data_IF_006380306071
#
_entry.id   IF_006380306071
#
_cell.length_a   1.000
_cell.length_b   1.000
_cell.length_c   1.000
_cell.angle_alpha   90.00
_cell.angle_beta   90.00
_cell.angle_gamma   90.00
#
_symmetry.space_group_name_H-M   'P 1'
#
loop_
_entity.id
_entity.type
_entity.pdbx_description
1 polymer ?
#
# COMPACT_ATOMS: atom_id res chain seq x y z
N UNK A 1 11.07 22.39 9.27
CA UNK A 1 10.72 21.20 8.71
C UNK A 1 8.89 21.29 8.61
N UNK A 2 8.64 21.85 7.41
CA UNK A 2 6.97 21.99 7.42
C UNK A 2 6.42 20.51 7.36
N UNK A 3 5.13 20.30 8.27
CA UNK A 3 4.54 18.95 8.17
C UNK A 3 3.88 18.44 6.92
N UNK A 4 4.41 17.47 6.32
CA UNK A 4 3.97 16.93 5.27
C UNK A 4 2.87 16.31 5.74
N UNK A 5 1.39 17.18 5.06
CA UNK A 5 0.56 16.78 5.44
C UNK A 5 -0.14 15.87 4.45
N UNK A 6 -0.73 14.90 4.72
CA UNK A 6 -1.36 14.07 4.00
C UNK A 6 -2.98 13.64 4.18
N UNK A 7 -3.82 13.37 3.21
CA UNK A 7 -5.00 13.06 2.94
C UNK A 7 -5.76 12.61 4.12
N UNK A 8 -6.71 11.70 4.88
CA UNK A 8 -6.89 11.20 5.67
C UNK A 8 -6.89 9.70 5.23
N UNK A 9 -7.71 9.63 3.59
CA UNK A 9 -7.47 8.56 2.64
C UNK A 9 -6.83 7.85 2.82
N UNK A 10 -5.57 8.50 2.41
CA UNK A 10 -4.24 7.66 2.08
C UNK A 10 -3.43 7.48 3.10
N UNK A 11 -3.46 8.56 4.50
CA UNK A 11 -3.13 7.89 5.47
C UNK A 11 -3.74 6.32 6.20
N UNK A 12 -4.82 6.21 5.92
CA UNK A 12 -5.75 5.25 6.86
C UNK A 12 -5.60 3.94 5.53
N UNK A 13 -5.84 4.18 4.39
CA UNK A 13 -5.59 2.68 3.66
C UNK A 13 -4.23 2.36 4.02
N UNK A 14 -3.02 3.28 3.61
CA UNK A 14 -1.59 2.99 3.84
C UNK A 14 -1.81 2.20 4.98
N UNK A 15 -2.11 2.43 6.64
CA UNK A 15 -1.59 2.06 7.92
C UNK A 15 -2.49 0.82 7.93
N UNK A 16 -3.47 0.48 7.53
CA UNK A 16 -4.21 -0.69 7.49
C UNK A 16 -3.88 -2.06 6.86
N UNK A 17 -3.14 -1.34 5.07
CA UNK A 17 -2.67 -2.62 4.31
C UNK A 17 -1.14 -2.54 4.72
N UNK A 18 -0.43 -2.07 5.55
CA UNK A 18 1.22 -1.87 6.30
C UNK A 18 0.74 -3.07 7.43
N UNK A 19 -0.53 -2.55 7.56
CA UNK A 19 -0.41 -3.15 9.37
C UNK A 19 -0.85 -5.20 9.14
N UNK A 20 -2.15 -5.06 8.30
CA UNK A 20 -2.39 -6.47 8.24
C UNK A 20 -1.18 -7.04 7.12
N UNK A 21 -0.44 -6.37 6.11
CA UNK A 21 0.67 -7.60 5.23
C UNK A 21 1.50 -7.81 6.35
N UNK A 22 2.40 -6.88 7.25
CA UNK A 22 3.01 -7.34 8.03
C UNK A 22 2.74 -8.03 9.26
N UNK A 23 1.55 -7.83 9.55
CA UNK A 23 0.77 -9.15 10.52
C UNK A 23 0.65 -11.01 9.42
N UNK A 24 0.35 -10.69 8.26
CA UNK A 24 0.15 -12.02 8.11
C UNK A 24 1.55 -12.74 7.38
N UNK A 25 2.37 -11.63 7.17
CA UNK A 25 3.64 -11.85 6.69
C UNK A 25 4.58 -12.59 7.90
N UNK A 26 4.28 -11.96 9.38
CA UNK A 26 5.01 -12.52 10.88
C UNK A 26 4.26 -14.00 11.01
N UNK A 27 3.13 -13.91 10.62
CA UNK A 27 2.20 -15.08 10.87
C UNK A 27 2.49 -16.49 9.65
N UNK A 28 2.88 -16.24 8.61
CA UNK A 28 3.62 -17.14 7.82
C UNK A 28 5.39 -17.44 7.95
N UNK A 29 5.87 -16.51 8.86
CA UNK A 29 7.09 -16.62 8.72
C UNK A 29 7.77 -18.01 10.75
N UNK A 30 6.57 -17.98 11.26
CA UNK A 30 6.26 -18.37 12.13
C UNK A 30 5.86 -20.16 12.07
N UNK A 31 4.50 -19.95 11.06
CA UNK A 31 3.76 -21.10 10.71
C UNK A 31 4.20 -21.65 10.02
N UNK A 32 4.65 -21.34 9.22
CA UNK A 32 5.21 -21.96 7.59
C UNK A 32 4.19 -22.47 6.91
N UNK A 33 2.84 -22.34 7.07
CA UNK A 33 2.08 -23.14 6.23
C UNK A 33 1.65 -22.63 4.83
N UNK A 34 1.70 -23.76 4.37
CA UNK A 34 1.08 -23.25 2.20
C UNK A 34 -0.18 -22.22 2.13
N UNK A 35 -1.16 -22.65 3.23
CA UNK A 35 -2.41 -22.05 2.99
C UNK A 35 -2.38 -20.75 3.41
N UNK A 36 -1.58 -20.36 3.90
CA UNK A 36 -1.11 -18.94 5.17
C UNK A 36 -0.41 -17.94 3.52
N UNK A 37 0.15 -18.99 2.85
CA UNK A 37 0.84 -18.36 1.76
C UNK A 37 0.00 -17.99 0.65
N UNK A 38 -1.31 -18.62 0.36
CA UNK A 38 -1.97 -18.07 -0.23
C UNK A 38 -2.54 -17.33 -0.27
N UNK A 39 -3.64 -17.18 1.25
CA UNK A 39 -4.00 -16.03 1.54
C UNK A 39 -3.13 -14.89 1.32
N UNK A 40 -1.92 -15.19 2.04
CA UNK A 40 -1.06 -13.72 1.98
C UNK A 40 -0.98 -13.54 0.27
N UNK A 41 -0.68 -14.21 -0.99
CA UNK A 41 -0.89 -13.74 -2.29
C UNK A 41 -2.13 -13.30 -2.34
N UNK A 42 -3.59 -13.89 -2.00
CA UNK A 42 -4.72 -13.13 -2.42
C UNK A 42 -4.48 -11.69 -1.57
N UNK A 43 -4.43 -11.45 -0.56
CA UNK A 43 -4.29 -10.53 0.35
C UNK A 43 -3.41 -9.17 -0.22
N UNK A 44 -1.92 -9.77 -1.17
CA UNK A 44 -1.37 -8.83 -1.67
C UNK A 44 -1.91 -8.46 -2.88
N UNK A 45 -2.17 -8.86 -3.31
CA UNK A 45 -3.18 -8.62 -4.81
C UNK A 45 -4.29 -7.66 -4.60
N UNK A 46 -5.48 -7.64 -3.56
CA UNK A 46 -6.28 -7.28 -3.01
C UNK A 46 -5.49 -5.59 -2.48
N UNK A 47 -4.26 -5.62 -1.90
CA UNK A 47 -3.98 -4.87 -0.94
C UNK A 47 -2.91 -3.31 -2.39
N UNK A 48 -2.30 -4.28 -3.62
CA UNK A 48 -2.06 -3.62 -4.73
C UNK A 48 -3.28 -2.84 -5.58
N UNK A 49 -4.68 -3.55 -5.83
CA UNK A 49 -5.58 -2.80 -6.06
C UNK A 49 -6.62 -1.71 -5.30
N UNK A 50 -6.57 -1.53 -4.32
CA UNK A 50 -7.06 -1.13 -3.05
C UNK A 50 -5.81 0.33 -2.98
N UNK A 51 -4.77 -0.12 -2.99
CA UNK A 51 -4.24 1.30 -2.56
C UNK A 51 -3.38 2.22 -4.13
N UNK A 52 -4.07 1.43 -4.82
CA UNK A 52 -4.00 1.78 -6.61
C UNK A 52 -4.96 2.82 -6.65
N UNK A 53 -6.25 2.36 -6.67
CA UNK A 53 -7.50 2.90 -6.34
C UNK A 53 -7.64 4.39 -5.82
N UNK A 54 -6.89 4.18 -4.62
CA UNK A 54 -6.48 5.61 -3.65
C UNK A 54 -5.89 6.25 -3.91
N UNK A 55 -4.25 5.87 -4.69
CA UNK A 55 -3.38 6.34 -5.43
C UNK A 55 -4.46 7.33 -6.93
N UNK A 56 -4.81 7.06 -7.68
CA UNK A 56 -5.33 7.40 -8.76
C UNK A 56 -6.51 8.85 -7.93
N UNK A 57 -7.04 7.65 -7.33
CA UNK A 57 -7.80 9.24 -6.20
C UNK A 57 -7.44 10.65 -6.26
N UNK A 58 -6.44 10.31 -5.30
CA UNK A 58 -6.17 11.08 -4.47
C UNK A 58 -4.77 11.90 -5.62
N UNK A 59 -4.34 11.49 -6.86
CA UNK A 59 -4.05 11.64 -7.75
C UNK A 59 -4.85 13.10 -9.00
N UNK A 60 -5.97 12.27 -8.96
CA UNK A 60 -6.87 13.26 -9.49
C UNK A 60 -7.71 14.31 -8.78
N UNK A 61 -7.51 14.11 -7.55
CA UNK A 61 -7.74 15.52 -6.42
C UNK A 61 -6.71 16.65 -7.02
N UNK A 62 -5.14 15.87 -6.66
CA UNK A 62 -4.31 16.94 -6.62
C UNK A 62 -4.37 17.97 -8.29
N UNK A 63 -4.70 17.23 -9.34
CA UNK A 63 -4.45 17.16 -10.57
C UNK A 63 -5.66 18.34 -10.89
N UNK A 64 -6.83 18.61 -10.12
CA UNK A 64 -8.13 19.26 -10.13
C UNK A 64 -7.58 20.98 -9.03
N UNK A 65 -6.50 20.51 -7.84
CA UNK A 65 -6.76 21.03 -7.21
C UNK A 65 -5.88 22.52 -7.95
N UNK A 66 -7.00 23.02 -8.18
CA UNK A 66 -6.37 24.42 -8.77
C UNK A 66 -6.06 25.84 -7.11
N UNK A 67 -6.34 25.09 -5.74
CA UNK A 67 -5.48 26.03 -4.71
C UNK A 67 -4.36 25.54 -4.22
N UNK A 68 -3.51 24.69 -5.01
CA UNK A 68 -2.11 24.61 -4.48
C UNK A 68 -2.12 23.93 -3.00
N UNK A 69 -3.19 22.75 -2.45
CA UNK A 69 -2.99 22.08 -1.48
C UNK A 69 -1.77 20.83 -2.02
N UNK A 70 -0.78 21.11 -1.37
CA UNK A 70 0.21 20.03 -1.63
C UNK A 70 0.01 18.31 -1.05
N UNK A 71 -1.19 17.97 0.04
CA UNK A 71 -1.33 17.18 0.77
C UNK A 71 -2.05 15.99 -0.09
N UNK A 72 -2.53 16.33 -1.27
CA UNK A 72 -2.76 15.06 -1.99
C UNK A 72 -1.17 14.30 -2.71
N UNK A 73 -0.60 15.37 -3.57
CA UNK A 73 0.43 14.57 -4.49
C UNK A 73 1.46 13.91 -3.27
N UNK A 74 1.54 14.31 -1.99
CA UNK A 74 2.32 13.65 -0.93
C UNK A 74 1.97 12.46 -0.47
N UNK A 75 -0.04 12.14 -0.10
CA UNK A 75 -0.73 11.17 -0.29
C UNK A 75 -0.25 9.88 -1.77
N UNK A 76 -0.06 10.54 -2.20
CA UNK A 76 0.31 10.17 -4.08
C UNK A 76 1.12 8.98 -3.67
N UNK A 77 2.49 9.82 -3.68
CA UNK A 77 4.04 9.48 -3.12
C UNK A 77 4.09 8.43 -2.04
N UNK A 78 3.29 8.87 -1.41
CA UNK A 78 3.21 7.71 0.15
C UNK A 78 2.66 6.11 -0.72
N UNK A 79 1.61 6.39 -1.18
CA UNK A 79 1.18 5.03 -2.05
C UNK A 79 2.00 4.54 -3.05
N UNK A 80 2.72 5.07 -3.78
CA UNK A 80 3.74 4.59 -4.82
C UNK A 80 4.84 3.90 -4.02
N UNK A 81 4.91 3.68 -3.00
CA UNK A 81 5.76 3.50 -1.78
C UNK A 81 5.43 1.99 -1.93
N UNK A 82 4.52 1.76 -2.15
CA UNK A 82 3.73 0.64 -1.84
C UNK A 82 3.96 -0.63 -2.82
N UNK A 83 4.64 -0.14 -3.78
CA UNK A 83 4.69 -1.04 -5.30
C UNK A 83 5.83 -1.50 -5.25
N UNK A 84 6.90 -0.84 -4.56
CA UNK A 84 8.34 -1.92 -3.98
C UNK A 84 8.09 -2.98 -3.63
N UNK A 85 7.26 -3.19 -2.62
CA UNK A 85 6.88 -3.88 -1.16
C UNK A 85 6.08 -4.89 -2.01
N UNK A 86 5.24 -5.06 -2.95
CA UNK A 86 4.67 -5.87 -3.70
C UNK A 86 5.57 -6.70 -4.70
N UNK A 87 6.89 -6.12 -5.37
CA UNK A 87 7.57 -6.51 -6.27
C UNK A 87 8.67 -7.46 -5.48
N UNK A 88 8.90 -6.77 -3.98
CA UNK A 88 9.66 -8.04 -3.33
C UNK A 88 8.36 -9.44 -3.27
N UNK A 89 7.46 -9.23 -3.03
CA UNK A 89 6.55 -10.22 -2.50
C UNK A 89 6.11 -11.27 -3.85
N UNK A 90 6.05 -10.49 -4.76
CA UNK A 90 6.00 -11.54 -6.00
C UNK A 90 7.73 -12.27 -6.61
N UNK A 91 8.38 -11.39 -6.17
CA UNK A 91 10.10 -12.32 -6.37
C UNK A 91 10.16 -13.27 -5.73
N UNK A 92 9.54 -13.00 -4.43
CA UNK A 92 9.63 -13.88 -3.19
C UNK A 92 9.01 -15.43 -3.52
N UNK A 93 7.61 -15.00 -4.05
CA UNK A 93 7.04 -16.02 -4.75
C UNK A 93 7.41 -16.77 -5.98
N UNK A 94 7.97 -15.74 -6.66
CA UNK A 94 8.40 -16.74 -7.81
C UNK A 94 9.79 -17.46 -8.08
N UNK A 95 10.50 -17.33 -6.79
CA UNK A 95 12.03 -18.03 -6.17
C UNK A 95 11.53 -19.38 -5.33
N UNK A 96 9.96 -19.27 -4.74
CA UNK A 96 9.52 -20.53 -3.96
C UNK A 96 9.32 -21.43 -4.50
#
# INVERSE_FOLDING_TARGET
>A
MENIKFSSAGKYTFLISFVLGTLLFLTFLIVRNEFLLLIGFAYVGIAIMVNTIILLYELGIYLNDVSGEKSAGNSALLLLLNIPIASIYLLILFNF
#
